data_IF_435936059749
#
_entry.id   IF_435936059749
#
_cell.length_a   1.000
_cell.length_b   1.000
_cell.length_c   1.000
_cell.angle_alpha   90.00
_cell.angle_beta   90.00
_cell.angle_gamma   90.00
#
_symmetry.space_group_name_H-M   'P 1'
#
loop_
_entity.id
_entity.type
_entity.pdbx_description
1 polymer ?
#
# COMPACT_ATOMS: atom_id res chain seq x y z
N UNK A 1 3.41 19.67 -38.63
CA UNK A 1 2.15 19.08 -38.63
C UNK A 1 1.23 20.59 -39.20
N UNK A 2 0.85 20.16 -40.23
CA UNK A 2 -0.42 21.25 -40.64
C UNK A 2 -1.60 21.37 -40.15
N UNK A 3 -1.90 22.29 -39.46
CA UNK A 3 -3.65 22.11 -39.01
C UNK A 3 -4.10 23.70 -39.34
N UNK A 4 -4.89 23.35 -40.42
CA UNK A 4 -5.90 24.84 -41.21
C UNK A 4 -4.68 25.78 -42.03
N UNK A 5 -3.94 25.40 -43.16
CA UNK A 5 -2.78 26.42 -43.18
C UNK A 5 -2.21 27.17 -42.45
N UNK A 6 -1.79 27.09 -41.15
CA UNK A 6 -0.99 27.63 -40.54
C UNK A 6 0.11 27.07 -40.34
N UNK A 7 1.16 27.08 -40.76
CA UNK A 7 2.81 26.24 -40.40
C UNK A 7 3.03 26.79 -38.67
N UNK A 8 2.43 25.94 -37.93
CA UNK A 8 3.03 26.21 -36.37
C UNK A 8 4.07 25.62 -36.09
N UNK A 9 5.34 26.25 -35.82
CA UNK A 9 6.30 25.84 -35.67
C UNK A 9 6.39 25.01 -34.14
N UNK A 10 6.12 24.24 -33.67
CA UNK A 10 5.77 23.36 -32.58
C UNK A 10 7.32 23.26 -31.91
N UNK A 11 8.35 23.50 -32.72
CA UNK A 11 9.88 23.89 -31.82
C UNK A 11 9.80 24.99 -30.93
N UNK A 12 9.83 24.75 -30.09
CA UNK A 12 10.31 26.10 -29.10
C UNK A 12 12.18 26.27 -30.01
N UNK A 13 12.74 27.62 -30.06
CA UNK A 13 13.87 27.30 -30.11
C UNK A 13 14.61 27.51 -29.08
N UNK A 14 15.35 25.86 -29.26
CA UNK A 14 16.44 25.59 -28.98
C UNK A 14 17.56 26.30 -28.41
N UNK A 15 17.04 27.83 -27.12
CA UNK A 15 17.72 28.60 -26.61
C UNK A 15 18.46 28.25 -25.28
N UNK A 16 18.05 26.92 -24.83
CA UNK A 16 18.83 26.28 -23.77
C UNK A 16 19.91 25.43 -24.44
N UNK A 17 21.29 25.13 -24.13
CA UNK A 17 21.67 24.13 -24.66
C UNK A 17 21.23 22.68 -23.78
N UNK A 18 21.86 21.60 -24.45
CA UNK A 18 21.81 20.20 -24.16
C UNK A 18 22.93 20.10 -22.91
N UNK A 19 23.67 20.27 -22.69
CA UNK A 19 24.64 20.30 -21.69
C UNK A 19 25.69 21.38 -21.12
N UNK A 20 25.44 21.60 -19.85
CA UNK A 20 26.59 23.08 -19.57
C UNK A 20 27.24 22.62 -18.40
N UNK A 21 28.70 22.93 -19.18
CA UNK A 21 29.74 22.33 -18.15
C UNK A 21 30.67 23.13 -17.95
N UNK A 22 30.97 23.60 -16.70
CA UNK A 22 31.79 24.28 -15.54
C UNK A 22 33.00 23.90 -15.38
N UNK A 23 33.54 22.95 -16.08
CA UNK A 23 34.93 22.38 -15.58
C UNK A 23 35.30 21.22 -16.85
N UNK A 24 36.39 21.30 -17.60
CA UNK A 24 36.45 20.61 -18.31
C UNK A 24 36.49 19.34 -18.18
N UNK A 25 37.39 19.16 -17.25
CA UNK A 25 37.93 17.54 -15.94
C UNK A 25 36.43 16.91 -16.21
N UNK A 26 35.02 16.98 -15.97
CA UNK A 26 34.22 16.88 -15.82
C UNK A 26 33.60 15.94 -17.40
N UNK A 27 34.40 16.08 -18.55
CA UNK A 27 33.68 15.97 -19.57
C UNK A 27 34.01 14.82 -20.21
N UNK A 28 33.02 13.54 -19.91
CA UNK A 28 33.40 12.28 -20.57
C UNK A 28 33.57 11.92 -21.81
N UNK A 29 34.47 12.19 -22.76
CA UNK A 29 34.50 12.50 -24.35
C UNK A 29 34.62 10.71 -24.96
N UNK A 30 34.07 10.31 -25.83
CA UNK A 30 34.38 9.22 -26.77
C UNK A 30 34.10 9.74 -27.71
N UNK A 31 35.63 9.61 -28.82
CA UNK A 31 35.77 10.22 -30.10
C UNK A 31 36.11 9.28 -31.15
N UNK A 32 35.49 8.75 -32.13
CA UNK A 32 35.73 7.98 -33.07
C UNK A 32 36.14 8.74 -34.17
N UNK A 33 36.66 7.95 -35.21
CA UNK A 33 36.54 8.57 -36.64
C UNK A 33 34.99 8.85 -37.00
N UNK A 34 35.04 10.36 -37.24
CA UNK A 34 33.77 11.17 -37.58
C UNK A 34 32.83 11.51 -36.44
N UNK A 35 32.95 10.72 -35.57
CA UNK A 35 32.12 10.68 -34.29
C UNK A 35 32.69 11.11 -33.09
N UNK A 36 31.68 12.11 -32.28
CA UNK A 36 32.08 12.05 -31.56
C UNK A 36 30.94 12.04 -29.84
N UNK A 37 31.01 11.53 -28.90
CA UNK A 37 30.08 11.34 -28.02
C UNK A 37 30.55 12.11 -26.53
N UNK A 38 29.76 12.61 -26.30
CA UNK A 38 29.64 13.85 -25.03
C UNK A 38 28.72 13.15 -23.80
N UNK A 39 29.63 13.08 -22.59
CA UNK A 39 29.08 12.86 -21.37
C UNK A 39 29.17 13.42 -20.15
N UNK A 40 28.09 14.34 -19.00
CA UNK A 40 29.09 14.97 -17.91
C UNK A 40 29.83 13.59 -17.15
N UNK A 41 30.64 13.52 -17.01
CA UNK A 41 31.04 13.07 -15.78
C UNK A 41 31.83 13.39 -14.50
N UNK A 42 30.99 14.41 -14.37
CA UNK A 42 31.01 15.14 -13.00
C UNK A 42 30.93 14.01 -11.86
N UNK A 43 31.64 13.82 -11.32
CA UNK A 43 31.85 12.98 -9.83
C UNK A 43 30.86 13.30 -9.46
N UNK A 44 30.05 13.39 -9.26
CA UNK A 44 28.96 13.55 -7.58
C UNK A 44 29.68 13.23 -6.13
N UNK A 45 29.37 14.41 -5.89
CA UNK A 45 29.76 14.85 -4.52
C UNK A 45 29.70 13.29 -3.74
N UNK A 46 31.32 13.35 -2.71
CA UNK A 46 31.24 12.35 -1.84
C UNK A 46 29.57 11.82 -1.12
N UNK A 47 29.47 13.14 -0.46
CA UNK A 47 27.83 12.94 -0.27
C UNK A 47 26.72 12.38 -1.16
N UNK A 48 26.45 13.52 -2.05
CA UNK A 48 25.88 12.70 -2.81
C UNK A 48 25.87 11.01 -3.36
N UNK A 49 27.61 10.65 -3.45
CA UNK A 49 27.43 9.27 -3.90
C UNK A 49 26.92 8.64 -2.66
N UNK A 50 26.99 8.54 -0.92
CA UNK A 50 26.80 8.30 0.01
C UNK A 50 25.12 8.34 0.59
N UNK A 51 24.90 9.11 -0.18
CA UNK A 51 23.04 9.54 -0.46
C UNK A 51 22.55 8.43 -0.91
N UNK A 52 22.99 8.70 -2.14
CA UNK A 52 22.42 7.71 -3.59
C UNK A 52 22.79 6.71 -3.02
N UNK A 53 23.41 5.99 -2.61
CA UNK A 53 24.06 4.72 -2.10
C UNK A 53 22.81 4.08 -0.75
N UNK A 54 23.15 4.85 0.08
CA UNK A 54 22.02 5.26 1.48
C UNK A 54 20.53 4.67 1.18
N UNK A 55 20.17 5.58 0.06
CA UNK A 55 18.91 5.45 -1.05
C UNK A 55 18.34 4.35 -1.72
N UNK A 56 19.43 3.95 -2.01
CA UNK A 56 19.44 2.74 -3.44
C UNK A 56 19.40 1.18 -2.07
N UNK A 57 20.36 1.18 -1.18
CA UNK A 57 20.09 0.12 -0.07
C UNK A 57 18.76 0.27 0.50
N UNK A 58 18.34 1.01 1.11
CA UNK A 58 17.01 1.28 1.60
C UNK A 58 16.12 0.79 0.69
N UNK A 59 15.79 1.23 -0.36
CA UNK A 59 14.90 1.11 -1.94
C UNK A 59 15.23 -0.54 -1.90
N UNK A 60 16.34 -1.35 -2.09
CA UNK A 60 16.41 -2.34 -2.31
C UNK A 60 16.32 -3.43 -0.84
N UNK A 61 16.38 -2.75 0.36
CA UNK A 61 16.22 -3.14 1.80
C UNK A 61 14.44 -3.53 1.72
N UNK A 62 13.70 -2.44 1.66
CA UNK A 62 12.28 -2.31 1.70
C UNK A 62 11.31 -2.97 0.05
N UNK A 63 12.39 -3.29 -0.84
CA UNK A 63 11.43 -4.71 -2.07
C UNK A 63 11.48 -5.59 -1.29
N UNK A 64 12.79 -6.04 -0.52
CA UNK A 64 12.89 -7.71 -0.07
C UNK A 64 12.37 -7.84 0.62
N UNK A 65 11.62 -7.13 1.56
CA UNK A 65 10.58 -6.75 2.86
C UNK A 65 9.50 -7.31 1.92
N UNK A 66 8.90 -6.59 1.09
CA UNK A 66 8.18 -6.77 0.15
C UNK A 66 7.80 -8.50 -0.15
N UNK A 67 8.91 -8.85 -0.85
CA UNK A 67 8.91 -10.07 -1.34
C UNK A 67 9.12 -10.87 -0.34
N UNK A 68 9.76 -11.19 0.86
CA UNK A 68 9.98 -12.03 2.12
C UNK A 68 8.44 -12.07 2.90
N UNK A 69 7.94 -10.73 3.14
CA UNK A 69 6.56 -10.81 4.02
C UNK A 69 5.52 -11.79 3.51
N UNK A 70 5.07 -12.09 2.29
CA UNK A 70 4.49 -12.92 2.09
C UNK A 70 5.01 -14.18 1.63
N UNK A 71 6.16 -14.61 1.25
CA UNK A 71 6.79 -15.74 1.27
C UNK A 71 6.53 -16.47 2.95
N UNK A 72 6.61 -15.39 4.04
CA UNK A 72 7.09 -16.01 5.37
C UNK A 72 5.08 -16.24 5.68
N UNK A 73 4.12 -15.24 5.64
CA UNK A 73 3.12 -15.74 5.47
C UNK A 73 2.45 -17.00 4.98
N UNK A 74 2.68 -17.21 3.67
CA UNK A 74 2.63 -18.49 3.10
C UNK A 74 3.10 -19.43 3.42
N UNK A 75 4.19 -19.89 3.81
CA UNK A 75 4.80 -20.77 4.73
C UNK A 75 4.30 -20.92 6.08
N UNK A 76 4.06 -20.18 6.67
CA UNK A 76 3.44 -20.09 8.02
C UNK A 76 2.05 -20.30 8.27
N UNK A 77 1.05 -19.82 7.40
CA UNK A 77 -0.07 -19.59 7.61
C UNK A 77 -1.09 -20.51 6.68
N UNK A 78 -0.18 -20.75 4.91
CA UNK A 78 -1.06 -21.55 3.70
C UNK A 78 -0.86 -22.91 3.76
N UNK A 79 0.51 -22.77 3.71
CA UNK A 79 1.34 -24.56 3.75
C UNK A 79 0.78 -25.32 4.89
N UNK A 80 0.53 -25.20 5.94
CA UNK A 80 0.06 -25.54 7.18
C UNK A 80 -1.62 -26.26 6.66
N UNK A 81 -2.16 -25.19 6.72
CA UNK A 81 -3.35 -25.31 5.99
C UNK A 81 -3.55 -26.33 4.51
N UNK A 82 -2.73 -26.18 3.75
CA UNK A 82 -2.83 -26.89 2.80
C UNK A 82 -2.61 -28.34 3.00
N UNK A 83 -1.34 -29.00 3.76
CA UNK A 83 -1.04 -29.87 4.35
C UNK A 83 -2.26 -30.57 5.22
N UNK A 84 -2.94 -29.74 5.63
CA UNK A 84 -3.95 -30.17 6.46
C UNK A 84 -5.30 -30.22 5.73
N UNK A 85 -4.94 -30.08 4.41
CA UNK A 85 -6.66 -30.48 3.53
C UNK A 85 -6.41 -32.09 3.12
N UNK A 86 -5.32 -32.63 3.21
CA UNK A 86 -5.49 -33.84 2.94
C UNK A 86 -6.06 -35.07 3.90
N UNK A 87 -5.93 -34.59 5.28
CA UNK A 87 -6.61 -34.80 6.00
C UNK A 87 -8.49 -35.25 6.09
N UNK A 88 -8.75 -36.25 5.76
CA UNK A 88 -10.25 -36.23 5.64
C UNK A 88 -11.25 -35.61 6.62
N UNK A 89 -10.63 -34.79 8.04
CA UNK A 89 -11.35 -34.45 9.08
C UNK A 89 -11.10 -32.86 8.85
N UNK A 90 -12.71 -32.33 8.59
CA UNK A 90 -12.61 -30.85 8.61
C UNK A 90 -11.99 -29.99 9.90
N UNK A 91 -12.46 -30.41 10.42
CA UNK A 91 -11.87 -29.73 12.59
C UNK A 91 -10.64 -30.13 12.65
N UNK A 92 -9.26 -30.75 12.04
CA UNK A 92 -7.81 -31.19 12.69
C UNK A 92 -7.53 -29.99 13.36
N UNK A 93 -6.59 -30.14 14.40
CA UNK A 93 -6.81 -31.25 14.92
C UNK A 93 -7.70 -31.46 16.06
N UNK A 94 -8.81 -30.85 16.02
CA UNK A 94 -9.70 -30.77 17.25
C UNK A 94 -11.19 -31.14 16.88
N UNK A 95 -11.06 -32.28 16.06
CA UNK A 95 -12.65 -32.77 15.09
C UNK A 95 -13.27 -33.42 16.43
N UNK A 96 -13.02 -33.86 17.28
CA UNK A 96 -13.76 -34.28 18.62
C UNK A 96 -14.71 -32.94 19.46
N UNK A 97 -14.33 -31.66 19.27
CA UNK A 97 -15.04 -30.58 19.38
C UNK A 97 -15.23 -29.49 18.42
N UNK A 98 -15.87 -30.25 16.95
CA UNK A 98 -16.56 -29.83 15.80
C UNK A 98 -18.33 -30.40 16.36
N UNK A 99 -19.22 -29.16 15.73
CA UNK A 99 -20.65 -29.23 15.73
C UNK A 99 -20.74 -29.57 14.32
N UNK A 100 -21.21 -30.60 14.37
CA UNK A 100 -21.39 -31.26 13.19
C UNK A 100 -23.48 -31.29 13.17
N UNK A 101 -23.65 -30.84 11.83
CA UNK A 101 -25.18 -30.23 12.12
C UNK A 101 -25.23 -31.48 11.16
N UNK A 102 -27.13 -31.89 11.09
CA UNK A 102 -27.84 -32.67 10.00
C UNK A 102 -27.80 -32.55 8.62
N UNK A 103 -27.63 -31.43 8.41
CA UNK A 103 -27.15 -31.36 7.01
C UNK A 103 -26.19 -31.51 6.50
N UNK A 104 -25.75 -31.89 7.30
CA UNK A 104 -23.73 -31.94 7.13
C UNK A 104 -22.64 -31.05 7.01
N UNK A 105 -23.75 -29.60 7.48
CA UNK A 105 -22.89 -28.66 7.79
C UNK A 105 -21.51 -28.62 9.08
N UNK A 106 -20.53 -28.07 8.80
CA UNK A 106 -19.30 -28.85 9.81
C UNK A 106 -19.07 -27.35 10.74
N UNK A 107 -18.86 -27.03 11.93
CA UNK A 107 -18.58 -25.86 12.32
C UNK A 107 -17.54 -26.40 13.14
N UNK A 108 -16.03 -25.55 13.25
CA UNK A 108 -14.85 -25.95 13.72
C UNK A 108 -14.27 -24.91 14.67
N UNK A 109 -14.08 -25.22 15.79
CA UNK A 109 -14.00 -24.79 17.00
C UNK A 109 -12.63 -23.53 16.44
N UNK A 110 -13.22 -22.11 16.59
CA UNK A 110 -11.86 -21.02 16.00
C UNK A 110 -10.93 -20.88 17.04
N UNK A 111 -9.71 -21.03 16.47
CA UNK A 111 -8.23 -21.34 17.18
C UNK A 111 -7.84 -20.22 18.07
N UNK A 112 -8.03 -19.14 17.78
CA UNK A 112 -7.76 -17.38 18.46
C UNK A 112 -8.61 -16.97 19.83
N UNK A 113 -10.05 -17.96 19.66
CA UNK A 113 -10.95 -17.06 20.76
C UNK A 113 -12.41 -18.23 20.85
N UNK A 114 -11.75 -19.28 20.65
CA UNK A 114 -12.95 -20.08 20.26
C UNK A 114 -12.90 -21.06 21.40
N UNK A 115 -12.70 -20.51 22.94
CA UNK A 115 -12.88 -20.93 24.96
C UNK A 115 -12.60 -19.93 25.13
N UNK A 116 -13.64 -18.97 25.82
CA UNK A 116 -13.02 -18.13 27.22
C UNK A 116 -14.07 -18.83 28.28
N UNK A 117 -13.85 -18.64 29.48
CA UNK A 117 -14.21 -19.02 30.56
C UNK A 117 -13.99 -18.50 31.76
N UNK A 118 -15.00 -17.53 32.27
CA UNK A 118 -15.12 -16.66 33.40
C UNK A 118 -15.91 -17.18 34.68
N UNK A 119 -15.47 -16.50 35.58
CA UNK A 119 -15.68 -16.98 37.39
C UNK A 119 -16.85 -15.67 37.44
N UNK A 120 -18.14 -16.31 37.37
CA UNK A 120 -19.32 -15.35 38.46
C UNK A 120 -19.70 -15.64 39.64
N UNK A 121 -20.03 -14.98 40.23
CA UNK A 121 -20.57 -14.51 41.71
C UNK A 121 -21.65 -14.08 42.04
N UNK A 122 -22.48 -13.97 43.13
CA UNK A 122 -23.56 -13.23 43.59
C UNK A 122 -24.62 -13.17 42.82
N UNK A 123 -24.77 -14.43 42.36
CA UNK A 123 -26.20 -14.35 41.62
C UNK A 123 -27.37 -14.40 42.53
N UNK A 124 -28.18 -13.57 42.28
CA UNK A 124 -29.39 -13.33 42.49
C UNK A 124 -30.44 -12.93 41.53
N UNK A 125 -31.71 -13.39 42.09
CA UNK A 125 -33.04 -13.41 41.07
C UNK A 125 -34.23 -12.33 41.76
N UNK A 126 -34.73 -11.93 40.47
CA UNK A 126 -35.99 -10.95 40.84
C UNK A 126 -36.70 -11.36 39.73
N UNK A 127 -38.38 -10.58 39.88
CA UNK A 127 -39.15 -10.54 38.70
C UNK A 127 -38.70 -10.45 37.45
N UNK A 128 -38.24 -11.01 36.54
CA UNK A 128 -37.66 -11.06 35.08
C UNK A 128 -36.00 -10.01 35.27
N UNK A 129 -35.61 -10.01 36.43
CA UNK A 129 -34.60 -9.70 36.53
C UNK A 129 -34.27 -11.00 37.02
N UNK A 130 -32.24 -10.66 37.12
CA UNK A 130 -31.22 -11.43 37.63
C UNK A 130 -30.01 -10.49 37.56
N UNK A 131 -29.25 -10.42 38.50
CA UNK A 131 -28.02 -10.14 38.55
C UNK A 131 -26.46 -10.49 38.83
N UNK A 132 -25.77 -10.56 38.90
CA UNK A 132 -24.23 -11.31 39.01
C UNK A 132 -23.30 -10.60 39.10
N UNK A 133 -21.90 -11.16 39.01
CA UNK A 133 -20.77 -10.44 39.00
C UNK A 133 -20.38 -11.46 38.18
N UNK A 134 -19.60 -11.39 36.92
CA UNK A 134 -18.67 -11.87 36.18
C UNK A 134 -17.19 -11.44 35.66
N UNK A 135 -16.62 -12.44 35.62
CA UNK A 135 -15.02 -11.51 35.37
C UNK A 135 -14.00 -10.39 36.84
N UNK A 136 -14.84 -10.05 37.86
CA UNK A 136 -14.31 -8.93 38.49
C UNK A 136 -14.87 -7.76 37.94
N UNK A 137 -16.23 -7.85 37.00
CA UNK A 137 -16.38 -6.48 36.56
C UNK A 137 -17.97 -5.69 37.40
N UNK A 138 -17.38 -6.04 38.82
CA UNK A 138 -18.71 -5.58 39.67
C UNK A 138 -20.46 -6.48 39.09
N UNK A 139 -21.52 -5.94 40.13
CA UNK A 139 -22.58 -6.71 39.83
C UNK A 139 -23.30 -5.79 38.81
N UNK A 140 -23.43 -6.68 37.53
CA UNK A 140 -24.35 -6.50 36.63
C UNK A 140 -26.21 -6.89 36.53
N UNK A 141 -26.40 -6.39 36.49
CA UNK A 141 -28.09 -6.35 36.32
C UNK A 141 -28.44 -6.79 34.91
N UNK A 142 -29.08 -7.54 34.64
CA UNK A 142 -30.07 -8.10 33.51
C UNK A 142 -31.18 -8.10 33.30
N UNK A 143 -32.14 -8.12 32.83
CA UNK A 143 -33.45 -8.33 32.34
C UNK A 143 -33.34 -9.41 31.54
N UNK A 144 -34.57 -10.22 31.65
CA UNK A 144 -34.90 -11.51 30.88
C UNK A 144 -36.24 -12.05 31.00
N UNK A 145 -36.66 -12.44 29.69
CA UNK A 145 -37.49 -13.34 29.61
C UNK A 145 -37.64 -14.22 28.57
N UNK A 146 -38.35 -15.30 29.03
CA UNK A 146 -38.71 -16.73 27.66
C UNK A 146 -40.09 -16.55 27.12
N UNK A 147 -40.49 -16.47 25.91
CA UNK A 147 -41.15 -16.78 25.06
C UNK A 147 -40.41 -17.75 23.74
N UNK A 148 -41.56 -19.07 23.88
CA UNK A 148 -41.32 -20.23 22.41
C UNK A 148 -40.33 -20.53 22.64
N UNK A 149 -39.72 -20.97 23.63
CA UNK A 149 -38.32 -21.41 24.08
C UNK A 149 -36.97 -20.62 23.98
N UNK A 150 -37.46 -19.29 23.30
CA UNK A 150 -36.47 -18.33 23.22
C UNK A 150 -35.75 -17.40 23.95
N UNK A 151 -34.83 -17.51 24.99
CA UNK A 151 -34.64 -16.46 25.81
C UNK A 151 -34.02 -15.25 25.24
N UNK A 152 -34.64 -14.41 26.13
CA UNK A 152 -34.01 -12.94 25.68
C UNK A 152 -33.23 -12.26 26.95
N UNK A 153 -32.04 -12.12 27.18
CA UNK A 153 -31.54 -11.51 28.00
C UNK A 153 -31.12 -10.02 27.68
N UNK A 154 -30.90 -8.79 28.82
CA UNK A 154 -30.41 -7.95 28.23
C UNK A 154 -29.54 -6.92 29.64
N UNK A 155 -28.11 -6.91 29.38
CA UNK A 155 -27.23 -5.73 30.47
C UNK A 155 -28.00 -4.42 30.00
N UNK A 156 -27.87 -3.51 30.59
CA UNK A 156 -28.15 -2.26 30.78
C UNK A 156 -26.63 -1.73 30.50
N UNK A 157 -27.02 -0.83 28.92
CA UNK A 157 -25.53 -0.28 28.12
C UNK A 157 -25.97 0.79 28.13
N UNK A 158 -24.83 1.83 28.92
CA UNK A 158 -25.20 3.58 28.90
C UNK A 158 -24.20 3.83 27.81
N UNK A 159 -24.77 5.03 27.19
CA UNK A 159 -24.28 5.78 26.32
C UNK A 159 -24.40 7.46 26.43
N UNK A 160 -23.83 8.52 25.78
CA UNK A 160 -24.08 9.62 25.91
C UNK A 160 -25.47 10.11 25.69
N UNK A 161 -26.28 9.13 25.77
CA UNK A 161 -27.72 9.74 25.32
C UNK A 161 -29.08 8.89 26.34
N UNK A 162 -28.14 7.99 26.98
CA UNK A 162 -29.17 7.51 28.10
C UNK A 162 -28.84 5.93 28.23
N UNK A 163 -29.65 5.08 29.31
CA UNK A 163 -29.25 3.92 29.46
C UNK A 163 -29.93 3.53 28.51
N UNK A 164 -29.75 2.33 27.98
CA UNK A 164 -31.16 1.40 27.19
C UNK A 164 -30.31 -0.28 27.19
N UNK A 165 -32.11 -1.04 27.31
CA UNK A 165 -31.27 -2.90 27.21
C UNK A 165 -30.74 -3.37 25.84
N UNK A 166 -29.51 -3.89 25.97
CA UNK A 166 -28.80 -3.95 24.70
C UNK A 166 -29.41 -5.69 24.91
N UNK A 167 -30.22 -6.35 23.85
CA UNK A 167 -30.99 -7.06 24.05
C UNK A 167 -30.03 -8.90 22.89
N UNK A 168 -30.04 -9.98 23.87
CA UNK A 168 -29.29 -10.73 23.24
C UNK A 168 -30.35 -11.86 22.98
N UNK A 169 -30.67 -12.82 22.03
CA UNK A 169 -30.91 -13.78 22.19
C UNK A 169 -30.58 -15.34 22.17
N UNK A 170 -31.03 -16.18 22.72
CA UNK A 170 -30.64 -17.32 23.54
C UNK A 170 -31.69 -19.07 23.04
N UNK A 171 -30.50 -19.83 22.21
CA UNK A 171 -31.62 -21.27 21.89
C UNK A 171 -31.66 -21.82 23.33
N UNK A 172 -32.05 -22.71 23.97
CA UNK A 172 -32.08 -23.73 24.73
C UNK A 172 -31.32 -24.88 24.25
N UNK A 173 -30.61 -25.46 24.71
CA UNK A 173 -30.20 -26.93 23.62
C UNK A 173 -30.73 -27.85 23.86
N UNK A 174 -31.90 -28.21 25.17
CA UNK A 174 -33.15 -28.85 25.25
C UNK A 174 -34.16 -28.46 24.49
N UNK A 175 -34.10 -27.18 24.21
CA UNK A 175 -35.49 -26.90 23.02
C UNK A 175 -35.36 -27.54 21.02
N UNK A 176 -34.20 -27.99 20.90
CA UNK A 176 -33.65 -28.11 19.62
C UNK A 176 -33.77 -29.43 19.37
N UNK A 177 -34.88 -29.66 18.04
CA UNK A 177 -34.67 -31.53 17.38
C UNK A 177 -33.67 -31.85 17.60
N UNK A 178 -33.49 -33.82 17.91
CA UNK A 178 -32.44 -34.31 17.75
C UNK A 178 -32.14 -33.84 16.55
N UNK A 179 -32.86 -33.94 15.33
CA UNK A 179 -32.17 -34.02 13.93
C UNK A 179 -31.93 -32.40 13.13
N UNK A 180 -31.73 -30.91 14.25
CA UNK A 180 -31.26 -29.90 14.22
C UNK A 180 -30.39 -29.22 13.12
N UNK A 181 -30.44 -28.23 12.12
CA UNK A 181 -29.89 -27.86 11.31
C UNK A 181 -29.27 -26.34 11.46
N UNK A 182 -28.70 -25.88 10.49
CA UNK A 182 -28.50 -24.42 11.05
C UNK A 182 -29.81 -23.45 10.77
N UNK A 183 -30.48 -24.19 9.89
CA UNK A 183 -32.20 -23.30 10.22
C UNK A 183 -32.49 -23.08 11.52
N UNK A 184 -32.54 -24.20 12.28
CA UNK A 184 -33.18 -24.42 13.57
C UNK A 184 -32.51 -22.97 14.50
N UNK A 185 -31.37 -22.74 14.78
CA UNK A 185 -30.81 -21.69 15.26
C UNK A 185 -31.10 -20.43 14.43
N UNK A 186 -31.71 -20.50 13.07
CA UNK A 186 -32.37 -19.38 12.72
C UNK A 186 -33.04 -18.77 13.06
N UNK A 187 -33.72 -17.45 13.71
CA UNK A 187 -34.86 -16.58 13.55
C UNK A 187 -35.10 -15.66 11.86
N UNK A 188 -36.01 -16.45 11.35
CA UNK A 188 -36.27 -15.97 10.06
C UNK A 188 -37.15 -14.29 10.05
N UNK A 189 -36.80 -13.75 9.55
CA UNK A 189 -36.80 -12.38 9.91
C UNK A 189 -38.42 -11.74 8.31
N UNK A 190 -39.36 -12.87 9.39
CA UNK A 190 -40.38 -11.94 8.09
C UNK A 190 -40.81 -11.26 9.52
N UNK A 191 -40.64 -9.97 9.35
CA UNK A 191 -41.48 -8.90 9.79
C UNK A 191 -41.18 -8.88 11.01
N UNK A 192 -40.84 -6.94 11.35
CA UNK A 192 -40.81 -6.62 12.76
C UNK A 192 -40.03 -7.29 14.24
N UNK A 193 -39.56 -6.89 14.30
CA UNK A 193 -38.84 -7.30 16.08
C UNK A 193 -39.31 -8.59 16.97
N UNK A 194 -38.91 -9.70 16.76
CA UNK A 194 -39.49 -10.68 17.53
C UNK A 194 -38.23 -10.70 18.91
N UNK A 195 -37.97 -9.39 19.50
CA UNK A 195 -37.37 -8.97 20.76
C UNK A 195 -38.95 -8.21 21.39
N UNK A 196 -38.69 -8.51 23.12
CA UNK A 196 -39.95 -8.31 23.87
C UNK A 196 -39.89 -7.02 23.54
N UNK A 197 -40.66 -6.18 23.26
CA UNK A 197 -41.18 -4.82 23.76
C UNK A 197 -40.13 -4.42 24.42
N UNK A 198 -39.97 -4.61 25.70
CA UNK A 198 -38.54 -4.12 26.71
C UNK A 198 -37.17 -3.71 26.00
N UNK A 199 -36.83 -4.28 24.67
CA UNK A 199 -35.92 -4.21 24.27
C UNK A 199 -35.27 -2.54 23.69
N UNK A 200 -34.06 -2.25 24.12
CA UNK A 200 -33.45 -0.74 23.99
C UNK A 200 -34.63 0.13 24.77
N UNK A 201 -35.73 -0.42 25.04
CA UNK A 201 -36.42 0.69 26.25
C UNK A 201 -35.38 1.24 27.32
N UNK A 202 -35.75 1.98 27.98
CA UNK A 202 -34.78 2.95 29.02
C UNK A 202 -35.28 1.88 30.13
N UNK A 203 -34.15 1.51 31.02
CA UNK A 203 -34.40 0.53 32.16
C UNK A 203 -34.98 1.62 33.27
N UNK A 204 -36.12 0.50 33.87
CA UNK A 204 -36.99 0.84 35.02
C UNK A 204 -35.80 1.79 36.08
N UNK A 205 -36.59 2.07 36.55
CA UNK A 205 -36.38 3.02 38.13
C UNK A 205 -37.52 2.61 38.98
N UNK A 206 -37.83 1.71 39.14
CA UNK A 206 -38.73 0.62 39.98
C UNK A 206 -37.68 -0.28 40.68
N UNK A 207 -37.49 0.09 41.69
CA UNK A 207 -36.77 -1.13 42.77
C UNK A 207 -37.26 -2.33 42.81
N UNK A 208 -36.15 -3.46 42.78
CA UNK A 208 -36.55 -4.88 42.59
C UNK A 208 -36.06 -5.19 43.95
N UNK A 209 -36.73 -5.69 44.33
CA UNK A 209 -36.28 -6.95 45.45
C UNK A 209 -35.54 -8.27 45.37
N UNK A 210 -34.36 -8.21 44.82
CA UNK A 210 -33.46 -9.69 44.71
C UNK A 210 -33.18 -10.53 45.93
N UNK A 211 -33.37 -11.79 45.91
CA UNK A 211 -33.16 -12.62 46.28
C UNK A 211 -31.94 -13.14 45.62
N UNK A 212 -31.10 -13.90 46.95
CA UNK A 212 -30.02 -14.67 47.03
C UNK A 212 -30.61 -16.14 46.88
N UNK A 213 -30.20 -16.90 45.30
CA UNK A 213 -30.06 -18.32 44.93
C UNK A 213 -28.85 -19.15 44.44
N UNK A 214 -29.00 -20.29 45.23
CA UNK A 214 -27.74 -21.26 45.05
C UNK A 214 -27.99 -22.06 43.55
N UNK A 215 -29.09 -21.56 42.70
CA UNK A 215 -29.17 -22.05 41.44
C UNK A 215 -28.48 -21.63 40.68
N UNK A 216 -27.95 -22.95 39.33
CA UNK A 216 -27.52 -22.07 38.08
C UNK A 216 -28.12 -21.87 37.20
N UNK A 217 -27.58 -20.44 37.00
CA UNK A 217 -28.22 -19.44 35.88
C UNK A 217 -28.67 -20.69 34.60
N UNK A 218 -30.26 -20.35 34.42
CA UNK A 218 -30.82 -21.21 33.14
C UNK A 218 -30.46 -22.91 33.87
N UNK A 219 -30.12 -23.09 34.74
CA UNK A 219 -29.90 -24.85 35.13
C UNK A 219 -28.85 -25.54 34.71
N UNK A 220 -27.74 -24.06 34.02
CA UNK A 220 -26.34 -24.70 33.62
C UNK A 220 -26.69 -25.57 32.21
N UNK A 221 -27.75 -24.88 31.34
CA UNK A 221 -27.76 -25.85 30.16
C UNK A 221 -27.18 -24.64 28.93
N UNK A 222 -26.92 -25.36 28.27
CA UNK A 222 -26.02 -25.04 27.39
C UNK A 222 -26.98 -23.77 26.11
N UNK A 223 -26.39 -22.79 26.05
CA UNK A 223 -27.43 -21.77 25.45
C UNK A 223 -26.57 -21.30 23.88
N UNK A 224 -27.36 -21.24 23.11
CA UNK A 224 -26.89 -21.22 21.53
C UNK A 224 -27.20 -19.76 21.44
N UNK A 225 -26.56 -18.78 21.09
CA UNK A 225 -26.23 -17.28 20.93
C UNK A 225 -26.92 -17.53 19.41
N UNK A 226 -27.56 -15.99 19.11
CA UNK A 226 -28.15 -15.87 17.85
C UNK A 226 -26.97 -14.49 17.16
N UNK A 227 -26.39 -14.50 16.27
CA UNK A 227 -26.09 -14.18 15.28
C UNK A 227 -26.74 -13.88 13.97
N UNK A 228 -27.25 -12.94 13.88
CA UNK A 228 -27.75 -12.93 13.01
C UNK A 228 -27.28 -12.22 11.18
N UNK A 229 -27.32 -12.89 10.58
CA UNK A 229 -26.92 -12.73 8.69
C UNK A 229 -27.93 -13.71 7.77
N UNK A 230 -27.52 -13.30 6.97
CA UNK A 230 -27.66 -14.17 5.67
C UNK A 230 -27.60 -15.60 5.68
N UNK A 231 -26.43 -15.82 6.45
CA UNK A 231 -26.18 -17.25 6.40
C UNK A 231 -25.30 -17.39 7.56
N UNK A 232 -25.50 -19.05 8.58
CA UNK A 232 -25.07 -19.06 9.70
C UNK A 232 -23.33 -19.57 9.32
N UNK A 233 -22.96 -18.12 10.21
CA UNK A 233 -21.13 -18.12 9.53
C UNK A 233 -20.32 -18.87 11.23
N UNK A 234 -21.06 -18.90 12.06
CA UNK A 234 -20.77 -19.26 13.49
C UNK A 234 -21.88 -19.88 14.25
N UNK A 235 -21.53 -20.71 14.99
CA UNK A 235 -22.45 -20.68 16.51
C UNK A 235 -21.32 -20.35 17.63
N UNK A 236 -22.20 -19.58 18.31
CA UNK A 236 -21.98 -18.93 19.49
C UNK A 236 -22.55 -19.75 20.71
N UNK A 237 -21.48 -20.10 21.89
CA UNK A 237 -22.50 -21.09 22.78
C UNK A 237 -22.46 -20.39 24.02
N UNK A 238 -22.80 -20.50 25.29
CA UNK A 238 -22.71 -19.68 26.58
C UNK A 238 -23.35 -21.03 27.68
N UNK A 239 -22.00 -21.50 28.65
CA UNK A 239 -23.07 -22.26 29.58
C UNK A 239 -22.63 -21.73 31.15
N UNK A 240 -23.61 -21.75 31.69
CA UNK A 240 -23.40 -21.83 33.12
C UNK A 240 -22.94 -22.87 33.74
N UNK A 241 -22.20 -23.35 34.73
CA UNK A 241 -21.39 -24.52 35.46
C UNK A 241 -21.49 -24.33 36.71
N UNK A 242 -21.67 -25.68 37.33
CA UNK A 242 -21.74 -25.56 39.08
C UNK A 242 -20.24 -25.58 39.78
N UNK A 243 -19.29 -25.21 39.14
CA UNK A 243 -17.83 -24.53 39.82
C UNK A 243 -18.15 -22.96 39.51
N UNK A 244 -18.86 -22.47 39.66
CA UNK A 244 -19.62 -20.75 39.35
C UNK A 244 -18.63 -20.10 38.55
N UNK A 245 -18.71 -21.23 36.83
CA UNK A 245 -17.95 -20.74 35.58
C UNK A 245 -19.43 -20.15 34.67
N UNK A 246 -18.60 -19.51 33.40
CA UNK A 246 -19.67 -19.13 32.86
C UNK A 246 -18.51 -19.75 31.85
N UNK A 247 -18.55 -20.78 30.66
CA UNK A 247 -17.80 -21.43 29.48
C UNK A 247 -18.56 -20.13 28.17
N UNK A 248 -18.09 -19.68 27.35
CA UNK A 248 -18.07 -19.14 26.03
C UNK A 248 -17.44 -20.13 25.50
N UNK A 249 -17.90 -20.37 23.98
CA UNK A 249 -17.51 -21.09 23.00
C UNK A 249 -18.24 -20.50 21.83
N UNK A 250 -16.97 -20.46 20.66
CA UNK A 250 -17.32 -19.96 18.80
C UNK A 250 -16.73 -20.88 18.08
N UNK A 251 -17.76 -21.60 17.74
CA UNK A 251 -17.44 -22.64 16.07
C UNK A 251 -17.83 -21.72 15.08
N UNK A 252 -16.84 -22.07 13.93
CA UNK A 252 -17.69 -21.49 12.39
C UNK A 252 -17.34 -22.48 11.51
N UNK A 253 -18.27 -22.51 10.22
CA UNK A 253 -18.28 -22.75 9.69
C UNK A 253 -17.13 -23.26 8.36
N UNK A 254 -16.72 -24.37 8.64
CA UNK A 254 -15.46 -24.88 7.55
C UNK A 254 -15.97 -24.44 6.12
N UNK A 255 -14.62 -23.51 5.69
CA UNK A 255 -15.25 -22.96 4.55
C UNK A 255 -13.49 -24.27 3.77
N UNK A 256 -13.82 -24.67 2.78
CA UNK A 256 -13.05 -25.43 2.10
C UNK A 256 -12.19 -24.37 1.08
N UNK A 257 -12.55 -23.38 1.23
CA UNK A 257 -12.02 -22.43 -0.13
C UNK A 257 -11.34 -21.53 0.94
N UNK A 258 -9.45 -20.78 0.19
CA UNK A 258 -8.61 -20.18 0.72
C UNK A 258 -9.25 -18.82 0.64
N UNK A 259 -9.37 -17.91 1.48
CA UNK A 259 -10.04 -16.63 1.08
C UNK A 259 -8.90 -15.90 -0.13
N UNK A 260 -9.72 -15.69 -1.40
CA UNK A 260 -8.89 -15.08 -2.32
C UNK A 260 -8.04 -13.98 -2.34
N UNK A 261 -8.69 -13.52 -0.72
CA UNK A 261 -7.54 -12.43 -0.84
C UNK A 261 -6.07 -12.20 -0.56
N UNK A 262 -5.55 -13.25 0.53
CA UNK A 262 -3.96 -13.31 0.06
C UNK A 262 -3.30 -13.32 -1.24
N UNK A 263 -3.61 -13.82 -2.16
CA UNK A 263 -3.35 -13.91 -3.61
C UNK A 263 -3.10 -12.50 -4.08
N UNK A 264 -4.07 -11.96 -4.17
CA UNK A 264 -4.32 -10.47 -5.12
C UNK A 264 -3.20 -9.58 -4.19
N UNK A 265 -3.07 -9.37 -2.86
CA UNK A 265 -1.77 -9.15 -2.06
C UNK A 265 -0.58 -9.63 -2.34
N UNK A 266 -0.65 -10.40 -2.52
CA UNK A 266 0.90 -10.95 -2.83
C UNK A 266 1.45 -10.62 -4.31
N UNK A 267 0.69 -10.63 -5.08
CA UNK A 267 0.79 -10.31 -6.48
C UNK A 267 1.39 -8.32 -6.21
N UNK A 268 0.29 -7.68 -5.90
CA UNK A 268 0.52 -6.24 -5.76
C UNK A 268 1.99 -6.04 -4.97
N UNK A 269 2.30 -7.13 -3.53
CA UNK A 269 3.68 -6.90 -3.14
C UNK A 269 4.84 -7.12 -3.78
N UNK A 270 4.93 -8.35 -4.41
CA UNK A 270 5.94 -8.82 -5.25
C UNK A 270 5.90 -7.96 -6.59
N UNK A 271 4.96 -7.61 -7.30
CA UNK A 271 5.16 -6.81 -8.25
C UNK A 271 5.64 -4.92 -8.19
N UNK A 272 5.37 -4.93 -6.89
CA UNK A 272 5.61 -3.35 -6.06
C UNK A 272 7.29 -3.28 -6.01
N UNK A 273 7.64 -4.73 -4.96
CA UNK A 273 8.62 -4.72 -4.51
C UNK A 273 9.72 -4.46 -6.06
N UNK A 274 9.53 -5.50 -6.86
CA UNK A 274 10.83 -5.58 -8.28
C UNK A 274 10.43 -4.18 -8.82
N UNK A 275 9.16 -3.44 -8.68
CA UNK A 275 9.35 -2.13 -9.54
C UNK A 275 10.01 -1.12 -9.21
N UNK A 276 9.97 -0.93 -7.31
CA UNK A 276 10.75 -0.46 -6.64
C UNK A 276 12.48 -0.53 -6.64
N UNK A 277 12.78 -1.43 -6.68
CA UNK A 277 13.82 -2.20 -7.13
C UNK A 277 14.64 -1.85 -8.56
N UNK A 278 13.79 -1.79 -9.53
CA UNK A 278 13.94 -1.16 -10.97
C UNK A 278 14.32 0.41 -11.13
N UNK A 279 13.76 0.94 -10.10
CA UNK A 279 13.98 2.19 -10.11
C UNK A 279 15.15 2.93 -9.38
N UNK A 280 15.85 2.32 -8.50
CA UNK A 280 16.94 2.46 -8.28
C UNK A 280 18.06 2.65 -9.31
N UNK A 281 17.74 1.77 -10.20
CA UNK A 281 18.91 1.71 -11.14
C UNK A 281 18.98 2.35 -12.48
N UNK A 282 17.70 3.07 -12.59
CA UNK A 282 17.04 4.23 -14.26
C UNK A 282 17.59 5.75 -13.98
N UNK A 283 17.84 6.00 -12.85
CA UNK A 283 18.40 7.65 -12.72
C UNK A 283 19.47 7.42 -13.34
N UNK A 284 20.30 7.91 -14.13
CA UNK A 284 21.73 8.68 -14.63
C UNK A 284 22.09 8.78 -15.83
N UNK A 285 21.85 8.39 -17.29
CA UNK A 285 22.18 8.17 -18.42
C UNK A 285 21.63 9.77 -19.33
N UNK A 286 22.74 10.40 -19.66
CA UNK A 286 22.54 11.50 -20.77
C UNK A 286 23.60 12.01 -21.33
N UNK A 287 23.49 11.25 -23.25
CA UNK A 287 24.91 11.23 -24.05
C UNK A 287 24.40 12.40 -25.05
N UNK A 288 25.29 13.10 -25.18
CA UNK A 288 25.06 13.67 -27.11
C UNK A 288 26.01 13.00 -27.76
N UNK A 289 25.57 12.76 -28.79
CA UNK A 289 26.86 12.01 -29.85
C UNK A 289 25.82 13.24 -31.35
N UNK A 290 27.44 13.48 -31.33
CA UNK A 290 27.74 14.22 -32.65
C UNK A 290 28.25 13.16 -34.04
N UNK A 291 27.76 12.93 -35.07
CA UNK A 291 27.98 12.14 -36.03
C UNK A 291 28.33 12.93 -37.27
N UNK A 292 29.55 12.91 -37.27
CA UNK A 292 29.82 13.91 -38.80
C UNK A 292 29.75 13.11 -40.25
N UNK A 293 29.61 11.68 -39.91
CA UNK A 293 29.48 10.87 -41.37
C UNK A 293 27.98 11.24 -42.00
N UNK A 294 26.83 10.78 -41.07
CA UNK A 294 25.65 10.93 -41.07
C UNK A 294 25.12 12.23 -40.71
N UNK A 295 25.94 13.37 -40.63
CA UNK A 295 25.68 14.57 -40.53
C UNK A 295 24.61 14.58 -39.21
N UNK A 296 24.56 14.16 -38.20
CA UNK A 296 23.39 13.82 -37.12
C UNK A 296 24.01 14.31 -35.57
N UNK A 297 22.73 14.79 -35.24
CA UNK A 297 23.10 14.79 -33.67
C UNK A 297 22.19 14.22 -32.80
N UNK A 298 22.36 13.60 -32.08
CA UNK A 298 21.69 12.50 -31.15
C UNK A 298 21.57 12.98 -29.95
N UNK A 299 20.69 13.24 -29.44
CA UNK A 299 20.66 13.68 -27.94
C UNK A 299 19.57 12.25 -27.03
N UNK A 300 20.92 11.57 -25.89
CA UNK A 300 19.69 10.31 -25.58
C UNK A 300 19.73 10.42 -24.11
N UNK A 301 18.77 10.95 -23.92
CA UNK A 301 18.45 10.75 -22.05
C UNK A 301 17.50 9.64 -21.86
N UNK A 302 17.16 9.11 -20.39
CA UNK A 302 16.64 8.47 -19.91
C UNK A 302 15.33 9.45 -18.87
N UNK A 303 14.32 9.38 -19.45
CA UNK A 303 13.72 9.76 -18.27
C UNK A 303 12.32 9.19 -18.43
N UNK A 304 12.16 8.38 -17.65
CA UNK A 304 10.97 6.74 -16.90
C UNK A 304 9.69 7.90 -16.82
N UNK A 305 8.75 7.03 -17.94
CA UNK A 305 8.93 5.74 -17.92
C UNK A 305 10.00 5.58 -19.87
N UNK A 306 10.45 6.53 -20.01
CA UNK A 306 10.28 6.45 -21.51
C UNK A 306 12.30 6.45 -22.10
N UNK A 307 12.78 5.63 -22.79
CA UNK A 307 14.22 6.17 -23.17
C UNK A 307 13.42 6.91 -24.61
N UNK A 308 14.31 8.38 -24.39
CA UNK A 308 13.75 9.52 -25.57
C UNK A 308 14.98 9.63 -26.11
N UNK A 309 15.19 9.61 -27.82
CA UNK A 309 15.67 10.09 -28.08
C UNK A 309 15.54 11.36 -28.90
N UNK A 310 16.17 12.31 -29.15
CA UNK A 310 15.98 13.62 -30.24
C UNK A 310 16.95 13.59 -31.01
N UNK A 311 16.57 13.55 -32.22
CA UNK A 311 17.55 13.54 -33.23
C UNK A 311 17.35 15.16 -34.04
N UNK A 312 18.76 15.46 -34.25
CA UNK A 312 18.88 16.57 -35.58
C UNK A 312 19.52 15.83 -36.35
N UNK A 313 19.42 16.30 -37.52
CA UNK A 313 20.24 16.68 -38.74
C UNK A 313 20.86 18.06 -39.36
N UNK A 314 22.50 17.66 -38.83
CA UNK A 314 23.47 19.02 -39.36
C UNK A 314 23.00 19.55 -40.96
N UNK A 315 23.42 20.69 -40.88
CA UNK A 315 23.36 21.64 -42.03
C UNK A 315 25.14 21.28 -43.10
N UNK A 316 24.64 20.60 -43.86
CA UNK A 316 26.22 20.32 -44.79
C UNK A 316 26.47 21.28 -45.18
N UNK A 317 27.77 21.72 -45.44
CA UNK A 317 28.80 21.04 -44.56
C UNK A 317 28.72 21.40 -43.01
N UNK A 318 29.38 20.79 -42.37
CA UNK A 318 29.20 20.82 -40.94
C UNK A 318 29.99 21.94 -40.49
N UNK A 319 29.40 22.78 -39.99
CA UNK A 319 30.11 23.83 -38.83
C UNK A 319 29.10 24.07 -37.79
N UNK A 320 29.96 24.82 -36.51
CA UNK A 320 29.76 25.35 -35.57
C UNK A 320 30.26 26.87 -35.26
N UNK A 321 29.50 27.29 -34.32
CA UNK A 321 29.70 29.25 -33.78
C UNK A 321 30.01 29.15 -32.33
N UNK A 322 30.70 29.72 -32.30
CA UNK A 322 31.07 30.31 -30.79
C UNK A 322 30.69 31.44 -30.49
N UNK A 323 29.84 31.33 -29.87
CA UNK A 323 28.94 32.74 -29.20
C UNK A 323 29.54 33.22 -27.44
N UNK A 324 29.96 34.21 -27.36
CA UNK A 324 30.33 34.65 -25.70
C UNK A 324 28.29 34.80 -25.43
N UNK A 325 28.26 34.23 -24.03
CA UNK A 325 26.68 34.20 -23.86
C UNK A 325 27.07 34.36 -22.37
N UNK A 326 25.78 35.01 -21.49
CA UNK A 326 25.48 35.03 -20.39
C UNK A 326 24.33 34.03 -19.60
N UNK A 327 23.79 33.29 -19.48
CA UNK A 327 23.09 32.61 -18.75
C UNK A 327 22.60 32.84 -17.50
N UNK A 328 21.51 32.22 -17.27
CA UNK A 328 20.53 32.41 -15.79
C UNK A 328 20.33 31.83 -15.04
N UNK A 329 20.47 31.10 -14.05
CA UNK A 329 19.82 29.80 -13.47
C UNK A 329 18.93 30.30 -12.30
N UNK A 330 18.17 30.06 -12.52
CA UNK A 330 17.20 30.14 -11.02
C UNK A 330 17.12 29.12 -10.35
N UNK A 331 17.22 29.34 -8.75
CA UNK A 331 16.97 28.17 -8.04
C UNK A 331 15.93 28.30 -7.25
N UNK A 332 15.41 27.40 -6.32
CA UNK A 332 14.67 26.82 -5.26
C UNK A 332 15.04 26.32 -4.41
N UNK A 333 15.03 26.89 -3.43
CA UNK A 333 14.88 26.09 -1.83
C UNK A 333 13.47 25.70 -1.36
N UNK A 334 13.23 24.66 -0.93
CA UNK A 334 12.42 24.41 -0.21
C UNK A 334 12.52 24.53 1.54
N UNK A 335 12.31 25.20 2.35
CA UNK A 335 12.51 24.35 3.61
C UNK A 335 11.09 25.18 4.35
N UNK A 336 10.41 23.93 4.58
CA UNK A 336 8.77 24.04 5.07
C UNK A 336 7.78 24.81 4.40
N UNK A 337 6.92 25.59 4.60
CA UNK A 337 5.85 26.14 3.28
C UNK A 337 6.46 27.41 3.40
N UNK A 338 8.17 27.56 2.95
CA UNK A 338 8.54 28.97 2.28
C UNK A 338 9.97 28.54 0.83
N UNK A 339 8.92 28.61 -0.37
CA UNK A 339 10.03 28.31 -1.36
C UNK A 339 10.70 29.98 -1.41
N UNK A 340 12.15 29.65 -1.44
CA UNK A 340 13.29 31.19 -1.70
C UNK A 340 13.98 30.65 -3.11
N UNK A 341 13.88 31.86 -3.76
CA UNK A 341 14.03 31.82 -5.16
C UNK A 341 15.34 32.73 -5.32
N UNK A 342 16.34 32.60 -5.92
CA UNK A 342 17.46 32.85 -5.75
C UNK A 342 17.80 32.65 -7.40
N UNK A 343 18.55 33.65 -8.22
CA UNK A 343 19.06 33.27 -9.42
C UNK A 343 20.31 34.01 -9.60
N UNK A 344 21.08 32.74 -10.29
CA UNK A 344 22.81 32.88 -10.69
C UNK A 344 22.59 33.42 -11.75
N UNK A 345 23.87 34.38 -12.26
CA UNK A 345 24.73 34.73 -13.52
C UNK A 345 25.65 33.88 -14.02
N UNK A 346 25.69 33.30 -14.97
CA UNK A 346 27.03 32.80 -15.40
C UNK A 346 27.68 32.57 -16.69
N UNK A 347 29.02 33.41 -16.60
CA UNK A 347 29.63 33.64 -17.88
C UNK A 347 30.15 32.50 -18.82
N UNK A 348 29.88 32.48 -19.71
CA UNK A 348 30.37 31.62 -20.65
C UNK A 348 30.53 31.51 -22.31
N UNK A 349 30.65 30.48 -23.19
CA UNK A 349 29.88 30.72 -24.02
C UNK A 349 29.74 29.46 -24.79
N UNK A 350 28.43 29.61 -25.71
CA UNK A 350 27.40 28.81 -26.27
C UNK A 350 28.26 28.05 -27.74
N UNK A 351 28.38 26.80 -27.85
CA UNK A 351 28.87 26.06 -28.81
C UNK A 351 27.38 25.25 -29.41
N UNK A 352 27.21 26.34 -30.99
CA UNK A 352 26.00 26.50 -31.73
C UNK A 352 26.21 25.79 -33.30
N UNK A 353 25.51 24.64 -33.52
CA UNK A 353 25.47 23.99 -34.76
C UNK A 353 24.71 23.92 -35.37
N UNK A 354 24.62 24.44 -37.03
CA UNK A 354 23.74 24.95 -37.54
C UNK A 354 22.52 23.41 -38.17
N UNK A 355 21.38 24.01 -37.51
CA UNK A 355 20.63 22.54 -37.57
C UNK A 355 19.75 22.68 -39.09
N UNK A 356 19.48 21.42 -39.22
CA UNK A 356 18.21 21.19 -40.74
C UNK A 356 17.08 22.00 -40.10
N UNK A 357 16.52 23.53 -40.44
CA UNK A 357 14.81 23.73 -39.95
C UNK A 357 15.16 24.30 -38.87
N UNK A 358 15.99 24.48 -38.22
CA UNK A 358 16.14 25.49 -36.37
C UNK A 358 17.44 26.27 -36.94
N UNK A 359 18.24 26.26 -37.13
CA UNK A 359 19.51 27.34 -37.69
C UNK A 359 20.15 27.30 -36.78
N UNK A 360 21.35 28.03 -36.31
CA UNK A 360 22.19 27.63 -35.22
C UNK A 360 21.47 27.85 -33.94
N UNK A 361 22.27 26.50 -33.49
CA UNK A 361 21.39 26.04 -32.60
C UNK A 361 22.06 25.59 -31.22
N UNK A 362 22.74 26.38 -29.90
CA UNK A 362 23.39 25.91 -29.21
C UNK A 362 23.08 24.44 -28.66
N UNK A 363 24.76 23.57 -29.09
CA UNK A 363 24.28 22.01 -28.34
C UNK A 363 25.03 22.37 -27.10
N UNK A 364 26.05 22.89 -26.61
CA UNK A 364 26.79 23.08 -25.16
C UNK A 364 26.82 24.94 -24.79
N UNK A 365 27.34 25.30 -23.87
CA UNK A 365 27.17 25.64 -22.91
C UNK A 365 28.63 25.61 -22.04
N UNK A 366 29.69 26.01 -22.36
CA UNK A 366 31.22 26.49 -21.47
C UNK A 366 31.20 27.41 -20.40
N UNK A 367 31.26 27.36 -19.06
CA UNK A 367 31.06 28.55 -18.39
C UNK A 367 32.35 28.45 -17.85
N UNK A 368 32.90 29.36 -17.91
CA UNK A 368 34.39 30.31 -17.75
C UNK A 368 34.22 31.50 -17.72
N UNK A 369 35.61 31.87 -17.01
CA UNK A 369 35.81 33.61 -17.41
C UNK A 369 36.40 33.43 -18.91
N UNK A 370 37.42 32.57 -19.16
CA UNK A 370 38.12 32.18 -20.75
C UNK A 370 37.50 30.59 -21.64
N UNK A 371 36.48 30.62 -21.32
CA UNK A 371 36.38 29.01 -21.90
C UNK A 371 36.90 28.70 -23.24
N UNK A 372 36.87 29.95 -24.21
CA UNK A 372 37.51 29.26 -25.25
C UNK A 372 38.85 28.82 -24.79
N UNK A 373 39.73 29.18 -24.23
CA UNK A 373 40.98 28.62 -23.20
C UNK A 373 41.37 27.24 -22.49
N UNK A 374 40.23 27.60 -21.55
CA UNK A 374 39.57 26.44 -20.60
C UNK A 374 39.34 25.03 -21.36
N UNK A 375 38.75 25.23 -22.46
CA UNK A 375 37.82 24.16 -23.20
C UNK A 375 38.69 23.70 -24.37
N UNK A 376 39.75 24.48 -24.79
CA UNK A 376 40.48 24.24 -26.10
C UNK A 376 40.75 22.88 -26.37
N UNK A 377 41.09 22.44 -26.07
CA UNK A 377 41.45 20.73 -26.26
C UNK A 377 40.27 19.92 -26.14
N UNK A 378 38.64 20.36 -26.29
CA UNK A 378 37.61 19.85 -26.51
C UNK A 378 37.28 20.55 -28.31
N UNK A 379 37.65 21.67 -27.79
CA UNK A 379 36.92 22.42 -28.91
C UNK A 379 38.17 21.82 -30.24
N UNK A 380 39.32 21.66 -30.37
CA UNK A 380 40.43 21.31 -31.08
C UNK A 380 39.70 19.94 -31.57
N UNK A 381 39.37 18.74 -30.60
CA UNK A 381 39.18 17.63 -30.77
C UNK A 381 37.99 17.33 -31.36
N UNK A 382 36.75 18.41 -31.43
CA UNK A 382 35.46 18.21 -31.96
C UNK A 382 35.78 18.73 -33.31
N UNK A 383 36.64 19.88 -33.82
CA UNK A 383 37.20 20.45 -35.13
C UNK A 383 37.59 19.15 -35.47
N UNK A 384 38.69 18.47 -35.28
CA UNK A 384 39.56 17.88 -36.10
C UNK A 384 38.52 16.29 -36.34
N UNK A 385 37.61 15.97 -35.18
CA UNK A 385 36.96 14.27 -35.26
C UNK A 385 35.78 14.53 -36.52
N UNK A 386 35.26 16.05 -36.44
CA UNK A 386 34.16 16.35 -37.65
C UNK A 386 35.16 16.91 -38.81
N UNK A 387 36.02 17.00 -39.20
CA UNK A 387 36.45 17.67 -40.47
C UNK A 387 35.94 19.26 -40.40
N UNK A 388 36.27 19.87 -39.57
CA UNK A 388 36.06 21.20 -39.32
C UNK A 388 37.63 21.89 -39.68
N UNK A 389 37.07 22.64 -41.07
CA UNK A 389 38.74 23.53 -40.96
C UNK A 389 38.43 24.58 -40.38
N UNK A 390 39.53 24.72 -39.27
CA UNK A 390 39.71 25.91 -38.57
C UNK A 390 39.93 26.89 -39.53
N UNK A 391 39.54 28.14 -39.60
CA UNK A 391 39.27 29.47 -40.42
C UNK A 391 40.80 30.25 -39.79
N UNK A 392 41.90 30.07 -39.89
CA UNK A 392 43.07 30.62 -39.71
C UNK A 392 42.89 31.73 -39.57
N UNK A 393 43.16 32.98 -38.46
CA UNK A 393 43.39 34.43 -38.44
C UNK A 393 43.05 35.20 -38.85
N UNK A 394 41.48 35.69 -39.01
CA UNK A 394 40.83 36.83 -39.22
C UNK A 394 41.25 37.80 -38.79
N UNK A 395 42.50 38.83 -39.09
CA UNK A 395 42.88 40.12 -38.82
C UNK A 395 41.23 41.38 -38.08
#
# INVERSE_FOLDING_TARGET
>A
MEIFGIHIPFTERIEYPYFWFDDPEHIVIDAQQSKVSLQDGQKKSSSEVIFTKIFDLVLLVVGFLFIMAPIVSILGDVVPAYLDEESDEPCWPDQENAITLSDGDVFCKWSEWGERSETYSDYQIADNHYRMEIGNNGITEYRWSEDNGIITSASIWQDEFGGSYECQQYIRASSLPDNWTGNDLFIHYDEEYHYPAWCNDEPSQDEQEYTETNTIPFEGELLYHLDVSERLYGIYTTQFTENDKVNYTNHELFHPYPHFEPIMLIFILVFGGVGVAILSFIDRKRVLIIDGANNQVKFEYVKWPRYDTISYELQSPISYEIRKKKRTKTHSNEEGERTTFWTTTHHGVDVAFDLVGEGPSPLLFLEGNNPQTEFESILELLSSTLGIKDEENGQ
#
